data_IF_789219548125
#
_entry.id   IF_789219548125
#
_cell.length_a   1.000
_cell.length_b   1.000
_cell.length_c   1.000
_cell.angle_alpha   90.00
_cell.angle_beta   90.00
_cell.angle_gamma   90.00
#
_symmetry.space_group_name_H-M   'P 1'
#
loop_
_entity.id
_entity.type
_entity.pdbx_description
1 polymer ?
#
# COMPACT_ATOMS: atom_id res chain seq x y z
N UNK A 1 -6.42 -7.35 4.74
CA UNK A 1 -8.19 -7.50 3.59
C UNK A 1 -8.81 -7.28 4.75
N UNK A 2 -9.70 -6.65 4.43
CA UNK A 2 -11.47 -5.95 5.21
C UNK A 2 -11.92 -6.78 3.86
N UNK A 3 -13.10 -7.50 5.30
CA UNK A 3 -14.69 -8.09 4.27
C UNK A 3 -15.19 -7.46 5.64
N UNK A 4 -16.64 -7.23 4.69
CA UNK A 4 -17.60 -6.73 5.52
C UNK A 4 -19.07 -7.00 4.57
N UNK A 5 -19.71 -7.41 4.77
CA UNK A 5 -21.26 -7.46 4.70
C UNK A 5 -22.27 -6.24 4.35
N UNK A 6 -21.53 -5.48 5.05
CA UNK A 6 -22.38 -4.14 5.13
C UNK A 6 -22.03 -3.02 3.65
N UNK A 7 -22.65 -2.80 2.40
CA UNK A 7 -22.53 -2.62 1.29
C UNK A 7 -22.22 -1.01 1.48
N UNK A 8 -22.81 -0.58 2.54
CA UNK A 8 -22.36 1.43 2.87
C UNK A 8 -21.00 1.69 3.53
N UNK A 9 -20.56 0.74 4.47
CA UNK A 9 -18.85 0.74 4.93
C UNK A 9 -18.03 0.66 3.81
N UNK A 10 -18.26 -0.42 2.51
CA UNK A 10 -17.35 -1.17 1.76
C UNK A 10 -17.13 0.26 0.65
N UNK A 11 -18.42 0.99 -0.33
CA UNK A 11 -19.15 1.91 -0.93
C UNK A 11 -17.86 3.34 0.14
N UNK A 12 -17.92 3.34 1.35
CA UNK A 12 -17.31 4.56 1.81
C UNK A 12 -16.00 4.48 2.19
N UNK A 13 -15.21 3.07 2.24
CA UNK A 13 -13.88 2.71 2.18
C UNK A 13 -13.33 2.62 0.96
N UNK A 14 -13.87 2.65 -0.02
CA UNK A 14 -13.54 2.14 -1.57
C UNK A 14 -13.47 3.46 -2.13
N UNK A 15 -14.51 3.91 -2.35
CA UNK A 15 -14.74 5.23 -3.46
C UNK A 15 -13.54 6.24 -2.97
N UNK A 16 -12.91 7.05 -3.66
CA UNK A 16 -11.88 7.71 -4.02
C UNK A 16 -12.01 9.34 -3.44
N UNK A 17 -13.44 9.60 -3.54
CA UNK A 17 -14.14 10.79 -3.02
C UNK A 17 -13.97 10.94 -1.43
N UNK A 18 -13.69 9.96 -1.00
CA UNK A 18 -13.64 10.00 0.76
C UNK A 18 -12.45 9.68 1.10
N UNK A 19 -11.35 10.07 0.52
CA UNK A 19 -9.83 10.24 0.49
C UNK A 19 -9.00 9.71 1.91
N UNK A 20 -9.91 8.26 2.08
CA UNK A 20 -8.96 7.31 2.72
C UNK A 20 -8.24 6.62 2.61
N UNK A 21 -7.30 7.09 3.67
CA UNK A 21 -5.42 6.42 3.36
C UNK A 21 -5.41 5.20 3.13
N UNK A 22 -4.81 4.47 2.24
CA UNK A 22 -4.24 3.37 2.45
C UNK A 22 -2.80 3.11 2.38
N UNK A 23 -2.32 2.31 3.04
CA UNK A 23 -1.06 2.36 3.51
C UNK A 23 -0.08 1.26 3.00
N UNK A 24 0.69 1.30 2.07
CA UNK A 24 1.07 0.20 1.72
C UNK A 24 3.24 0.19 2.02
N UNK A 25 3.45 -1.24 2.16
CA UNK A 25 5.08 -1.53 2.34
C UNK A 25 5.00 -2.07 0.66
N UNK A 26 6.33 -1.54 -0.17
CA UNK A 26 6.53 -1.78 -1.16
C UNK A 26 7.96 -1.99 -1.38
N UNK A 27 8.34 -3.27 -1.26
CA UNK A 27 10.15 -3.97 -1.78
C UNK A 27 10.00 -3.88 -3.44
N UNK A 28 10.65 -2.95 -3.93
CA UNK A 28 11.32 -2.81 -5.07
C UNK A 28 12.62 -3.19 -5.49
N UNK A 29 12.95 -3.56 -6.77
CA UNK A 29 14.21 -3.70 -7.44
C UNK A 29 15.10 -2.56 -7.40
N UNK A 30 16.29 -2.16 -7.12
CA UNK A 30 17.22 -1.29 -7.15
C UNK A 30 17.10 -0.68 -5.76
N UNK A 31 18.38 0.44 -5.61
CA UNK A 31 18.00 1.58 -4.73
C UNK A 31 17.06 2.78 -4.90
N UNK A 32 15.99 3.41 -4.38
CA UNK A 32 15.10 4.72 -4.82
C UNK A 32 16.16 5.74 -4.75
N UNK A 33 16.43 6.65 -5.80
CA UNK A 33 16.72 8.02 -5.70
C UNK A 33 16.12 8.89 -4.85
N UNK A 34 16.48 9.76 -4.37
CA UNK A 34 15.73 11.45 -3.39
C UNK A 34 15.06 11.70 -4.64
N UNK A 35 15.21 12.17 -5.70
CA UNK A 35 15.01 12.52 -7.43
C UNK A 35 13.32 11.33 -7.43
N UNK A 36 13.69 9.98 -7.66
CA UNK A 36 12.59 9.35 -7.66
C UNK A 36 11.25 9.13 -6.83
N UNK A 37 11.63 9.28 -5.19
CA UNK A 37 10.74 9.17 -4.37
C UNK A 37 9.89 10.55 -4.76
N UNK A 38 10.62 12.03 -4.83
CA UNK A 38 10.31 13.32 -4.90
C UNK A 38 9.16 13.34 -6.35
N UNK A 39 9.34 12.14 -7.11
CA UNK A 39 8.52 12.24 -8.43
C UNK A 39 7.14 11.08 -7.61
N UNK A 40 6.90 10.30 -7.25
CA UNK A 40 6.10 9.81 -6.25
C UNK A 40 5.28 10.61 -5.54
N UNK A 41 5.43 11.26 -4.68
CA UNK A 41 5.13 12.08 -3.94
C UNK A 41 4.22 13.09 -4.31
N UNK A 42 4.68 13.74 -5.30
CA UNK A 42 4.39 14.52 -6.49
C UNK A 42 3.46 14.12 -6.95
N UNK A 43 3.11 12.93 -7.34
CA UNK A 43 2.31 11.80 -8.10
C UNK A 43 3.18 12.47 -9.67
N UNK A 44 2.96 10.53 -10.47
CA UNK A 44 3.83 10.58 -11.45
C UNK A 44 2.64 9.85 -12.65
N UNK A 45 2.64 10.05 -14.09
CA UNK A 45 1.96 9.45 -14.79
C UNK A 45 2.08 7.76 -14.74
N UNK A 46 0.86 7.71 -15.03
CA UNK A 46 1.05 6.23 -15.08
C UNK A 46 -0.33 5.44 -16.58
N UNK A 47 -0.16 4.81 -17.17
CA UNK A 47 -1.03 4.62 -18.38
C UNK A 47 -1.47 5.97 -18.72
N UNK A 48 -2.87 6.61 -18.35
CA UNK A 48 -3.46 7.72 -19.12
C UNK A 48 -3.82 8.48 -18.03
N UNK A 49 -3.50 8.51 -17.06
CA UNK A 49 -4.18 9.51 -16.18
C UNK A 49 -2.37 9.71 -15.06
N UNK A 50 -2.57 10.98 -14.53
CA UNK A 50 -1.70 11.47 -13.23
C UNK A 50 -2.30 10.79 -12.30
N UNK A 51 -1.56 10.30 -11.26
CA UNK A 51 -1.59 10.37 -9.79
C UNK A 51 -1.86 11.29 -8.84
N UNK A 52 -2.81 11.32 -7.55
CA UNK A 52 -2.73 12.33 -6.67
C UNK A 52 -1.37 12.15 -5.88
N UNK A 53 -1.24 13.15 -5.80
CA UNK A 53 0.43 13.51 -4.79
C UNK A 53 0.42 12.00 -3.54
N UNK A 54 1.35 11.66 -3.18
CA UNK A 54 1.27 10.18 -2.12
C UNK A 54 2.45 10.92 -0.93
N UNK A 55 1.98 10.24 -0.22
CA UNK A 55 3.16 10.42 1.06
C UNK A 55 3.87 8.54 0.69
N UNK A 56 5.27 8.82 0.81
CA UNK A 56 6.39 8.00 0.57
C UNK A 56 7.63 8.82 1.08
N UNK A 57 8.01 7.00 1.82
CA UNK A 57 9.19 7.44 2.60
C UNK A 57 10.21 5.84 2.16
N UNK A 58 10.96 6.09 2.71
CA UNK A 58 12.32 4.87 2.70
C UNK A 58 11.43 4.36 4.11
N UNK A 59 11.75 2.62 4.03
CA UNK A 59 11.76 2.20 4.98
C UNK A 59 13.04 0.92 5.34
N UNK A 60 12.94 0.75 6.64
CA UNK A 60 13.75 -0.54 7.09
C UNK A 60 13.13 -1.49 6.17
N UNK A 61 14.11 -3.07 6.15
CA UNK A 61 13.34 -4.26 5.90
C UNK A 61 12.62 -4.70 6.87
N UNK A 62 11.24 -4.65 6.93
CA UNK A 62 10.31 -4.98 7.90
C UNK A 62 10.65 -6.58 8.11
N UNK A 63 10.20 -6.90 9.53
CA UNK A 63 10.19 -8.32 9.86
C UNK A 63 8.54 -8.65 9.36
N UNK A 64 9.15 -9.31 8.37
CA UNK A 64 7.97 -10.45 7.52
C UNK A 64 7.87 -11.93 7.32
N UNK A 65 7.14 -12.27 7.78
CA UNK A 65 6.91 -13.60 6.95
C UNK A 65 7.44 -13.91 5.32
N UNK A 66 8.35 -15.07 5.69
CA UNK A 66 8.49 -15.43 4.10
C UNK A 66 7.31 -15.25 3.33
N UNK A 67 7.78 -15.06 2.04
CA UNK A 67 6.44 -15.17 0.76
C UNK A 67 6.37 -16.52 0.12
N UNK A 68 5.66 -17.53 0.06
CA UNK A 68 5.19 -18.55 -0.81
C UNK A 68 4.24 -18.49 -1.96
N UNK A 69 4.40 -18.80 -3.10
CA UNK A 69 5.48 -18.94 -3.69
C UNK A 69 6.99 -18.12 -3.29
N UNK A 70 8.16 -18.00 -3.51
CA UNK A 70 8.85 -17.09 -3.06
C UNK A 70 9.03 -16.16 -4.24
N UNK A 71 9.63 -14.45 -4.26
CA UNK A 71 9.51 -13.97 -5.41
C UNK A 71 10.58 -14.12 -6.40
N UNK A 72 10.21 -13.78 -7.76
CA UNK A 72 10.84 -14.20 -8.50
C UNK A 72 12.59 -13.09 -8.34
N UNK A 73 13.29 -12.71 -7.75
CA UNK A 73 14.53 -11.72 -7.51
C UNK A 73 15.91 -12.45 -8.38
N UNK A 74 16.42 -11.09 -8.72
CA UNK A 74 17.80 -11.59 -9.21
C UNK A 74 18.83 -11.41 -8.30
N UNK A 75 19.80 -12.45 -8.04
CA UNK A 75 20.66 -12.73 -6.59
C UNK A 75 21.39 -11.15 -6.56
N UNK A 76 21.98 -11.05 -7.73
CA UNK A 76 22.95 -9.48 -7.68
C UNK A 76 22.20 -8.14 -7.61
N UNK A 77 20.85 -8.20 -7.43
CA UNK A 77 20.37 -6.61 -7.86
C UNK A 77 19.44 -6.46 -6.21
N UNK A 78 20.02 -5.39 -5.70
CA UNK A 78 19.30 -5.01 -4.05
C UNK A 78 18.59 -4.71 -4.25
N UNK A 79 17.46 -5.08 -3.47
CA UNK A 79 16.21 -4.37 -3.02
C UNK A 79 16.22 -2.77 -2.06
N UNK A 80 14.93 -2.59 -1.94
CA UNK A 80 14.82 -1.69 -0.99
C UNK A 80 13.21 -1.49 -0.81
N UNK A 81 13.09 -1.06 0.46
CA UNK A 81 11.70 -0.93 0.75
C UNK A 81 11.28 0.83 1.11
N UNK A 82 10.09 0.71 0.30
CA UNK A 82 9.26 2.17 0.61
C UNK A 82 7.89 1.80 1.02
N UNK A 83 7.50 2.78 2.11
CA UNK A 83 6.33 2.79 2.87
C UNK A 83 5.17 3.87 2.21
N UNK A 84 4.35 3.92 1.52
CA UNK A 84 3.35 3.93 0.31
C UNK A 84 2.50 4.83 0.89
N UNK A 85 1.89 6.02 1.05
CA UNK A 85 0.54 6.16 1.43
C UNK A 85 -0.24 6.87 0.39
N UNK A 86 -1.58 6.16 -0.53
CA UNK A 86 -2.47 6.85 -0.85
C UNK A 86 -3.17 7.05 -0.63
N UNK A 87 -4.55 7.91 -1.08
CA UNK A 87 -5.52 8.45 -1.20
C UNK A 87 -6.48 8.29 -2.02
N UNK A 88 -6.23 7.31 -3.05
CA UNK A 88 -6.83 6.83 -4.23
C UNK A 88 -6.55 5.05 -4.16
N UNK A 89 -7.23 4.32 -4.79
CA UNK A 89 -6.69 3.17 -4.96
C UNK A 89 -7.48 2.63 -6.05
N UNK A 90 -6.91 2.96 -7.38
CA UNK A 90 -6.84 2.30 -8.70
C UNK A 90 -5.76 1.27 -8.70
N UNK A 91 -6.35 0.61 -9.91
CA UNK A 91 -5.78 -1.16 -10.53
C UNK A 91 -4.44 -0.90 -10.08
N UNK A 92 -4.03 -1.88 -9.09
CA UNK A 92 -2.69 -2.19 -9.60
C UNK A 92 -1.92 -0.73 -9.41
N UNK A 93 -1.83 0.35 -8.86
CA UNK A 93 -1.68 1.73 -9.00
C UNK A 93 -0.56 2.03 -8.50
N UNK A 94 -0.07 1.34 -7.09
CA UNK A 94 1.42 1.18 -6.35
C UNK A 94 2.33 0.33 -7.56
N UNK A 95 2.16 -0.86 -7.92
CA UNK A 95 2.94 -1.35 -8.52
C UNK A 95 3.41 -0.60 -10.23
N UNK A 96 2.23 0.16 -10.27
CA UNK A 96 2.69 1.02 -11.60
C UNK A 96 3.23 2.37 -11.28
N UNK A 97 3.24 2.95 -10.19
CA UNK A 97 3.75 4.29 -10.04
C UNK A 97 5.34 3.90 -9.44
N UNK A 98 5.62 2.73 -9.03
CA UNK A 98 7.15 2.42 -8.83
C UNK A 98 8.04 2.25 -9.77
N UNK A 99 7.22 1.34 -10.49
CA UNK A 99 7.74 1.13 -12.21
C UNK A 99 8.04 2.18 -13.11
N UNK A 100 6.91 3.46 -13.10
CA UNK A 100 7.15 4.64 -13.75
C UNK A 100 8.56 5.04 -13.45
N UNK A 101 9.15 5.12 -12.17
CA UNK A 101 10.43 6.06 -11.94
C UNK A 101 11.77 4.97 -11.80
N UNK A 102 11.58 3.73 -12.35
CA UNK A 102 12.73 3.08 -12.63
C UNK A 102 12.70 1.90 -11.47
N UNK A 103 11.68 1.71 -10.57
CA UNK A 103 11.90 0.70 -9.26
C UNK A 103 10.69 -0.15 -9.41
N UNK A 104 10.51 -0.89 -10.39
CA UNK A 104 9.40 -2.23 -10.54
C UNK A 104 9.09 -2.72 -8.56
N UNK A 105 8.09 -2.86 -8.30
CA UNK A 105 7.67 -3.63 -7.46
C UNK A 105 7.88 -5.19 -7.61
N UNK A 106 8.41 -5.87 -6.49
CA UNK A 106 8.69 -7.27 -5.95
C UNK A 106 7.68 -7.81 -5.00
N UNK A 107 7.38 -7.04 -4.11
CA UNK A 107 6.62 -7.54 -2.56
C UNK A 107 5.93 -6.41 -2.71
N UNK A 108 4.28 -7.08 -2.34
CA UNK A 108 3.51 -5.39 -2.03
C UNK A 108 2.66 -5.81 -0.74
N UNK A 109 2.41 -5.36 -0.05
CA UNK A 109 1.43 -5.57 0.98
C UNK A 109 0.55 -4.34 1.79
N UNK A 110 -0.52 -3.73 1.81
CA UNK A 110 -1.17 -3.58 2.74
C UNK A 110 -1.71 -3.10 3.61
N UNK A 111 -0.31 -2.72 4.57
CA UNK A 111 -0.30 -2.60 5.94
C UNK A 111 -1.68 -2.02 6.74
N UNK A 112 -2.19 -0.90 6.27
CA UNK A 112 -3.33 -0.13 6.91
C UNK A 112 -4.48 0.37 5.61
N UNK A 113 -5.67 0.35 6.68
CA UNK A 113 -6.45 1.35 5.64
C UNK A 113 -7.50 2.22 6.78
N UNK A 114 -7.58 3.79 6.54
CA UNK A 114 -7.84 4.53 7.45
C UNK A 114 -7.23 4.24 8.80
N UNK A 115 -7.88 4.08 9.90
CA UNK A 115 -7.08 3.99 11.33
C UNK A 115 -6.75 2.28 11.68
N UNK A 116 -7.61 1.73 10.72
CA UNK A 116 -6.94 0.03 10.59
C UNK A 116 -5.97 -0.12 10.25
N UNK A 117 -5.28 -0.98 11.16
CA UNK A 117 -3.44 -1.42 10.97
C UNK A 117 -3.84 -3.63 10.53
N UNK A 118 -2.69 -3.79 10.27
CA UNK A 118 -2.73 -5.53 9.98
C UNK A 118 -2.07 -6.37 11.54
N UNK A 119 -1.56 -4.87 12.02
CA UNK A 119 -0.84 -5.39 13.45
C UNK A 119 -0.04 -6.85 13.21
N UNK A 120 0.01 -7.68 13.96
CA UNK A 120 0.84 -9.32 14.35
C UNK A 120 -0.15 -10.16 13.37
N UNK A 121 -0.92 -9.77 12.21
CA UNK A 121 -1.97 -10.70 12.02
C UNK A 121 -1.05 -11.50 10.58
N UNK A 122 -0.98 -12.97 10.85
CA UNK A 122 -0.01 -13.41 10.01
C UNK A 122 -0.99 -14.02 8.19
N UNK A 123 0.35 -14.39 7.45
CA UNK A 123 -0.50 -14.68 5.94
C UNK A 123 -1.51 -15.74 6.26
N UNK A 124 -3.22 -15.14 5.35
CA UNK A 124 -3.81 -16.32 5.36
C UNK A 124 -5.03 -16.15 6.89
N UNK A 125 -4.02 -15.59 8.23
CA UNK A 125 -4.83 -15.17 9.14
C UNK A 125 -6.43 -14.43 8.97
N UNK A 126 -7.27 -13.88 10.08
CA UNK A 126 -8.38 -13.19 9.90
C UNK A 126 -8.86 -12.85 11.56
N UNK A 127 -9.25 -12.15 11.49
CA UNK A 127 -9.62 -11.47 13.25
C UNK A 127 -10.83 -10.55 13.08
N UNK A 128 -12.22 -10.63 13.65
CA UNK A 128 -12.84 -9.85 13.53
C UNK A 128 -12.55 -8.96 14.34
N UNK A 129 -13.03 -7.33 13.67
CA UNK A 129 -12.43 -5.84 14.05
C UNK A 129 -12.95 -5.54 15.72
N UNK A 130 -12.20 -5.32 16.55
CA UNK A 130 -12.40 -4.75 17.78
C UNK A 130 -13.27 -3.83 18.08
N UNK A 131 -13.91 -3.11 18.99
CA UNK A 131 -14.65 -2.98 19.10
C UNK A 131 -14.33 -0.57 19.37
N UNK A 132 -13.16 -0.68 19.40
CA UNK A 132 -12.27 0.74 19.10
C UNK A 132 -12.55 0.34 17.87
N UNK A 133 -11.57 -1.04 16.80
CA UNK A 133 -11.63 -0.40 15.65
C UNK A 133 -13.25 -0.06 15.10
N UNK A 134 -13.99 -1.00 15.25
CA UNK A 134 -15.50 -0.99 14.80
C UNK A 134 -16.04 0.89 15.08
N UNK A 135 -15.70 1.32 16.37
CA UNK A 135 -16.05 2.38 16.53
C UNK A 135 -15.49 4.07 15.46
N UNK A 136 -13.91 3.28 15.32
CA UNK A 136 -13.33 4.53 14.89
C UNK A 136 -13.59 4.38 13.10
N UNK A 137 -14.24 3.16 12.34
CA UNK A 137 -15.28 2.94 11.23
C UNK A 137 -16.17 3.76 10.86
N UNK A 138 -17.38 3.68 12.57
CA UNK A 138 -18.73 4.18 12.37
C UNK A 138 -18.44 5.78 12.32
N UNK A 139 -17.15 6.41 12.67
CA UNK A 139 -16.70 7.63 12.96
C UNK A 139 -16.34 8.38 11.27
N UNK A 140 -16.33 7.27 10.14
CA UNK A 140 -16.98 7.77 9.01
C UNK A 140 -17.94 7.52 8.25
N UNK A 141 -18.98 7.81 9.01
CA UNK A 141 -20.30 8.21 8.56
C UNK A 141 -21.14 9.49 9.23
#
# INVERSE_FOLDING_TARGET
MLLTDNGQLQHRLSDPKFHHTKTYWAQVENIPTDEAIAQLRKGVTIQNYRTRPAIVDRLDEPDLPPRDPPIRFRQNIPTAWLQITLTEGKNRQVRRMTAAVGFPTLRLIRVAIAKLQLSDLSPGEWRDLTDEELRSLKHLF
#
